data_IF_675192302899
#
_entry.id   IF_675192302899
#
_cell.length_a   1.000
_cell.length_b   1.000
_cell.length_c   1.000
_cell.angle_alpha   90.00
_cell.angle_beta   90.00
_cell.angle_gamma   90.00
#
_symmetry.space_group_name_H-M   'P 1'
#
loop_
_entity.id
_entity.type
_entity.pdbx_description
1 polymer ?
#
# COMPACT_ATOMS: atom_id res chain seq x y z
N UNK A 1 21.20 17.02 27.57
CA UNK A 1 20.56 15.95 27.71
C UNK A 1 20.16 14.99 26.57
N UNK A 2 20.75 13.96 25.73
CA UNK A 2 20.48 13.53 24.77
C UNK A 2 19.30 12.67 24.73
N UNK A 3 18.36 13.16 23.69
CA UNK A 3 17.09 12.40 23.30
C UNK A 3 17.46 11.10 22.33
N UNK A 4 17.71 9.75 23.41
CA UNK A 4 17.89 8.59 23.17
C UNK A 4 16.18 8.38 21.88
N UNK A 5 16.54 8.66 20.87
CA UNK A 5 15.52 8.58 20.17
C UNK A 5 15.01 7.13 19.80
N UNK A 6 13.93 6.63 20.49
CA UNK A 6 13.76 5.38 21.04
C UNK A 6 13.94 4.09 19.31
N UNK A 7 14.81 3.55 19.18
CA UNK A 7 14.84 2.73 17.71
C UNK A 7 13.89 2.11 17.78
N UNK A 8 12.94 1.71 16.51
CA UNK A 8 11.87 1.06 16.29
C UNK A 8 12.39 0.05 15.95
N UNK A 9 13.66 -0.65 15.24
CA UNK A 9 14.37 -1.40 14.49
C UNK A 9 15.69 -1.96 14.96
N UNK A 10 16.20 -2.74 15.20
CA UNK A 10 17.63 -3.08 15.37
C UNK A 10 18.48 -3.27 14.20
N UNK A 11 19.55 -3.15 13.83
CA UNK A 11 20.77 -3.19 12.68
C UNK A 11 20.30 -4.80 12.03
N UNK A 12 20.15 -5.52 12.80
CA UNK A 12 19.60 -6.70 12.03
C UNK A 12 18.41 -6.92 11.52
N UNK A 13 17.54 -6.36 11.97
CA UNK A 13 16.07 -6.11 10.90
C UNK A 13 16.36 -5.54 10.01
N UNK A 14 17.42 -4.26 9.92
CA UNK A 14 17.49 -3.30 8.62
C UNK A 14 18.17 -4.20 7.94
N UNK A 15 18.88 -5.02 7.77
CA UNK A 15 19.88 -5.44 7.32
C UNK A 15 19.10 -6.90 6.51
N UNK A 16 18.36 -7.52 7.12
CA UNK A 16 17.19 -7.76 6.75
C UNK A 16 16.29 -7.75 5.67
N UNK A 17 15.79 -6.69 6.13
CA UNK A 17 15.03 -5.70 5.41
C UNK A 17 15.55 -5.23 4.10
N UNK A 18 16.92 -4.91 4.30
CA UNK A 18 17.68 -4.96 2.69
C UNK A 18 17.97 -5.94 1.60
N UNK A 19 18.27 -6.95 2.46
CA UNK A 19 18.30 -8.25 1.98
C UNK A 19 16.94 -8.98 1.40
N UNK A 20 15.63 -8.72 2.16
CA UNK A 20 14.68 -9.51 1.87
C UNK A 20 13.72 -9.06 1.36
N UNK A 21 13.96 -7.36 1.02
CA UNK A 21 12.63 -6.61 0.96
C UNK A 21 11.62 -6.51 1.53
N UNK A 22 11.57 -7.41 2.96
CA UNK A 22 10.43 -7.80 3.68
C UNK A 22 10.51 -7.47 5.25
N UNK A 23 10.06 -7.51 5.96
CA UNK A 23 10.37 -7.90 7.63
C UNK A 23 8.98 -7.89 8.05
N UNK A 24 8.82 -8.34 9.42
CA UNK A 24 7.86 -8.35 10.84
C UNK A 24 7.94 -7.67 11.98
N UNK A 25 7.30 -6.95 12.31
CA UNK A 25 7.68 -5.79 13.68
C UNK A 25 6.20 -6.33 14.17
N UNK A 26 6.07 -6.11 15.69
CA UNK A 26 5.15 -6.04 16.29
C UNK A 26 5.11 -5.16 16.40
N UNK A 27 3.90 -4.44 16.55
CA UNK A 27 3.78 -3.08 16.74
C UNK A 27 3.09 -2.28 18.37
N UNK A 28 3.05 -3.65 19.35
CA UNK A 28 2.38 -3.37 20.77
C UNK A 28 0.98 -2.75 20.55
N UNK A 29 0.13 -2.61 19.84
CA UNK A 29 -1.39 -2.31 19.87
C UNK A 29 -1.90 -3.12 20.63
N UNK A 30 -2.92 -2.63 21.22
CA UNK A 30 -4.03 -3.03 22.13
C UNK A 30 -4.90 -3.86 21.34
N UNK A 31 -5.54 -5.14 21.54
CA UNK A 31 -6.11 -6.03 21.16
C UNK A 31 -7.80 -5.39 20.91
N UNK A 32 -8.37 -4.35 21.71
CA UNK A 32 -9.07 -3.77 21.84
C UNK A 32 -9.24 -2.49 20.72
N UNK A 33 -8.41 -1.89 20.58
CA UNK A 33 -8.39 -0.64 19.54
C UNK A 33 -7.97 -1.50 17.97
N UNK A 34 -8.02 -2.88 17.92
CA UNK A 34 -7.78 -3.11 16.37
C UNK A 34 -8.96 -3.92 16.42
N UNK A 35 -9.63 -4.38 16.77
CA UNK A 35 -10.99 -4.42 17.11
C UNK A 35 -12.14 -3.53 16.80
N UNK A 36 -11.98 -2.60 17.41
CA UNK A 36 -12.41 -1.15 17.04
C UNK A 36 -12.51 -0.48 15.58
N UNK A 37 -11.24 -0.93 14.89
CA UNK A 37 -10.58 -0.69 14.08
C UNK A 37 -11.42 -1.86 13.01
N UNK A 38 -12.06 -2.73 13.01
CA UNK A 38 -12.71 -3.91 12.24
C UNK A 38 -14.00 -3.46 12.42
N UNK A 39 -14.65 -3.51 13.43
CA UNK A 39 -16.13 -3.10 13.85
C UNK A 39 -16.97 -1.61 13.18
N UNK A 40 -15.41 -0.79 13.32
CA UNK A 40 -15.95 0.64 12.39
C UNK A 40 -15.89 0.53 11.13
N UNK A 41 -15.12 -0.52 10.71
CA UNK A 41 -14.98 -0.60 9.08
C UNK A 41 -15.67 -1.47 8.46
N UNK A 42 -16.55 -2.45 8.95
CA UNK A 42 -16.98 -3.07 8.92
C UNK A 42 -18.52 -2.59 8.07
N UNK A 43 -19.05 -1.85 8.68
CA UNK A 43 -20.52 -0.80 7.71
C UNK A 43 -20.20 -0.24 6.44
N UNK A 44 -18.67 0.14 6.23
CA UNK A 44 -18.04 0.68 4.98
C UNK A 44 -17.89 -0.07 3.93
N UNK A 45 -17.97 -1.75 3.97
CA UNK A 45 -18.13 -2.17 3.14
C UNK A 45 -19.09 -2.62 2.09
N UNK A 46 -19.03 -2.63 0.58
CA UNK A 46 -20.02 -2.94 -0.03
C UNK A 46 -21.05 -3.70 -0.15
N UNK A 47 -22.49 -3.29 -0.20
CA UNK A 47 -23.40 -4.14 0.74
C UNK A 47 -23.37 -5.50 -0.12
N UNK A 48 -22.82 -6.24 -1.33
CA UNK A 48 -22.57 -7.23 -2.15
C UNK A 48 -21.37 -8.07 -1.20
N UNK A 49 -21.00 -7.66 0.16
CA UNK A 49 -20.36 -8.60 0.72
C UNK A 49 -21.05 -8.40 2.02
N UNK A 50 -21.93 -7.27 2.04
CA UNK A 50 -22.56 -7.50 3.74
C UNK A 50 -23.68 -8.89 3.09
N UNK A 51 -23.83 -8.94 1.99
CA UNK A 51 -24.88 -10.30 1.67
C UNK A 51 -24.35 -11.40 1.27
N UNK A 52 -23.02 -11.31 0.97
CA UNK A 52 -21.77 -12.99 0.69
C UNK A 52 -20.44 -12.35 1.32
N UNK A 53 -20.54 -12.49 2.24
CA UNK A 53 -19.10 -12.16 3.23
C UNK A 53 -17.87 -13.30 2.50
N UNK A 54 -17.99 -13.95 1.35
CA UNK A 54 -16.76 -14.74 0.72
C UNK A 54 -16.95 -13.74 -0.12
N UNK A 55 -17.30 -12.61 -0.66
CA UNK A 55 -16.45 -11.78 -1.41
C UNK A 55 -15.84 -10.69 -1.64
N UNK A 56 -14.28 -11.13 -2.15
CA UNK A 56 -13.24 -9.95 -1.85
C UNK A 56 -13.88 -8.12 -1.80
N UNK A 57 -13.55 -7.60 -0.77
CA UNK A 57 -13.68 -6.12 -0.85
C UNK A 57 -12.80 -5.90 -0.76
N UNK A 58 -12.85 -4.17 -0.48
CA UNK A 58 -11.80 -3.73 0.36
C UNK A 58 -12.74 -2.06 0.21
N UNK A 59 -12.59 -1.67 1.77
CA UNK A 59 -12.41 0.48 1.77
C UNK A 59 -11.23 0.78 1.68
N UNK A 60 -11.03 1.79 0.62
CA UNK A 60 -9.85 2.38 0.49
C UNK A 60 -10.22 3.78 1.20
N UNK A 61 -9.58 4.36 1.85
CA UNK A 61 -9.24 5.49 2.26
C UNK A 61 -10.07 5.54 3.59
N UNK A 62 -10.43 4.65 4.27
CA UNK A 62 -11.32 4.56 5.63
C UNK A 62 -11.05 6.15 6.47
N UNK A 63 -9.31 5.98 6.47
CA UNK A 63 -8.67 7.01 6.91
C UNK A 63 -9.24 8.79 7.22
N UNK A 64 -10.19 8.71 6.12
CA UNK A 64 -11.17 10.06 5.59
C UNK A 64 -12.20 10.21 6.73
N UNK A 65 -12.53 9.06 7.55
CA UNK A 65 -13.96 9.22 7.86
C UNK A 65 -13.59 8.11 9.60
N UNK A 66 -12.44 7.85 9.38
CA UNK A 66 -12.18 6.86 10.68
C UNK A 66 -11.00 7.27 11.15
N UNK A 67 -11.27 7.77 12.47
CA UNK A 67 -9.94 8.20 13.36
C UNK A 67 -8.98 7.28 13.89
N UNK A 68 -9.31 5.92 14.14
CA UNK A 68 -8.80 4.83 14.56
C UNK A 68 -7.95 4.44 13.12
N UNK A 69 -8.52 4.19 11.93
CA UNK A 69 -7.80 3.75 10.51
C UNK A 69 -6.98 4.63 10.32
N UNK A 70 -6.76 6.18 10.88
CA UNK A 70 -5.90 7.46 10.55
C UNK A 70 -4.49 7.00 11.84
N UNK A 71 -4.63 6.68 12.64
CA UNK A 71 -3.62 7.03 13.84
C UNK A 71 -3.43 5.43 13.42
N UNK A 72 -3.70 4.14 13.16
CA UNK A 72 -2.42 2.92 12.66
C UNK A 72 -2.00 3.46 11.50
N UNK A 73 -2.31 4.29 10.46
CA UNK A 73 -1.90 4.50 9.21
C UNK A 73 -0.50 5.55 9.92
N UNK A 74 -0.66 6.48 10.90
CA UNK A 74 0.68 6.88 11.49
C UNK A 74 1.26 6.73 12.48
N UNK A 75 1.13 5.84 12.79
CA UNK A 75 1.93 4.75 14.06
C UNK A 75 3.18 5.19 14.49
N UNK A 76 3.58 5.24 15.48
CA UNK A 76 4.93 6.58 15.94
C UNK A 76 6.22 5.16 15.45
N UNK A 77 5.74 3.99 16.15
CA UNK A 77 6.57 3.05 15.80
C UNK A 77 6.54 2.54 14.35
N UNK A 78 5.64 2.81 13.62
CA UNK A 78 5.54 2.47 12.08
C UNK A 78 6.37 3.30 11.39
N UNK A 79 6.33 4.44 11.67
CA UNK A 79 7.08 6.12 11.20
C UNK A 79 8.29 5.39 11.48
N UNK A 80 8.72 5.51 12.64
CA UNK A 80 10.15 5.58 12.65
C UNK A 80 11.12 4.60 12.25
N UNK A 81 9.94 3.05 11.92
CA UNK A 81 10.89 2.09 11.45
C UNK A 81 11.05 2.38 10.45
N UNK A 82 10.35 2.91 8.95
CA UNK A 82 9.85 3.45 7.58
C UNK A 82 11.33 4.46 7.17
N UNK A 83 11.31 5.18 8.92
CA UNK A 83 12.76 6.14 8.21
C UNK A 83 13.62 5.99 9.15
N UNK A 84 14.11 4.87 9.91
CA UNK A 84 15.59 4.02 10.11
C UNK A 84 15.74 3.62 8.66
N UNK A 85 14.38 2.61 7.56
CA UNK A 85 14.95 1.64 6.87
C UNK A 85 15.56 2.22 5.82
N UNK A 86 14.94 3.46 5.17
CA UNK A 86 15.60 4.78 3.69
C UNK A 86 15.92 5.77 4.22
N UNK A 87 16.29 5.90 5.13
CA UNK A 87 17.21 7.41 6.15
C UNK A 87 15.69 8.62 5.64
N UNK A 88 14.81 8.71 5.12
CA UNK A 88 13.83 9.75 4.70
C UNK A 88 12.30 9.91 5.52
N UNK A 89 11.97 10.82 5.75
CA UNK A 89 10.99 10.96 6.59
C UNK A 89 9.50 10.76 5.42
N UNK A 90 8.63 8.94 6.12
CA UNK A 90 7.67 8.79 5.51
C UNK A 90 6.74 9.51 5.51
N UNK A 91 5.52 9.54 4.10
CA UNK A 91 5.03 10.12 4.04
C UNK A 91 3.12 9.31 3.64
N UNK A 92 2.38 8.62 5.08
CA UNK A 92 0.92 7.97 4.64
C UNK A 92 0.53 8.36 3.28
N UNK A 93 0.11 8.22 2.64
CA UNK A 93 -1.00 8.91 1.63
C UNK A 93 -2.29 7.85 1.13
N UNK A 94 -2.37 6.40 1.48
CA UNK A 94 -3.74 5.55 0.86
C UNK A 94 -3.78 4.66 2.20
N UNK A 95 -4.69 4.25 2.76
CA UNK A 95 -5.42 2.79 2.95
C UNK A 95 -6.18 1.68 2.63
N UNK A 96 -5.99 0.79 3.04
CA UNK A 96 -6.78 -0.13 2.56
C UNK A 96 -6.80 -1.22 3.19
N UNK A 97 -8.47 -0.97 3.95
CA UNK A 97 -9.04 -2.65 4.86
C UNK A 97 -9.71 -3.50 4.01
N UNK A 98 -9.01 -4.59 4.67
CA UNK A 98 -9.70 -6.01 3.65
C UNK A 98 -10.46 -6.73 5.00
N UNK A 99 -11.48 -7.55 4.67
CA UNK A 99 -12.31 -8.36 5.52
C UNK A 99 -11.95 -9.97 5.09
N UNK A 100 -11.44 -10.22 4.28
CA UNK A 100 -11.03 -11.56 3.82
C UNK A 100 -9.29 -11.07 2.60
N UNK A 101 -9.24 -12.48 3.03
CA UNK A 101 -7.76 -12.74 1.82
C UNK A 101 -8.49 -12.48 0.29
N UNK A 102 -7.23 -11.85 -0.27
CA UNK A 102 -8.03 -11.61 -1.63
C UNK A 102 -7.86 -12.58 -3.18
N UNK A 103 -6.82 -13.63 -2.16
CA UNK A 103 -6.36 -14.45 -3.28
C UNK A 103 -5.30 -13.81 -4.79
N UNK A 104 -5.33 -12.47 -4.24
CA UNK A 104 -5.09 -11.36 -5.69
C UNK A 104 -3.18 -12.25 -6.12
N UNK A 105 -3.24 -12.71 -7.83
CA UNK A 105 -1.94 -12.78 -8.39
C UNK A 105 -0.56 -11.75 -7.83
N UNK A 106 0.54 -12.48 -7.34
CA UNK A 106 2.14 -11.56 -7.23
C UNK A 106 2.04 -10.61 -8.33
N UNK A 107 2.33 -9.65 -7.89
CA UNK A 107 2.58 -8.36 -8.34
C UNK A 107 3.36 -7.48 -7.81
N UNK A 108 4.23 -6.54 -8.38
CA UNK A 108 4.91 -5.24 -7.71
C UNK A 108 4.19 -4.28 -7.14
N UNK A 109 3.81 -3.62 -5.99
CA UNK A 109 3.30 -2.00 -5.37
C UNK A 109 3.77 -1.14 -6.68
N UNK A 110 5.29 -1.06 -7.26
CA UNK A 110 5.67 -0.18 -7.77
C UNK A 110 4.97 0.08 -9.57
N UNK A 111 4.02 -0.51 -9.92
CA UNK A 111 2.98 -0.32 -10.75
C UNK A 111 2.00 0.86 -10.67
N UNK A 112 1.90 0.61 -9.43
CA UNK A 112 1.11 1.44 -8.91
C UNK A 112 1.35 2.78 -8.57
N UNK A 113 2.39 2.73 -7.98
CA UNK A 113 3.32 4.16 -7.05
C UNK A 113 4.40 3.85 -7.06
N UNK A 114 5.26 4.40 -7.40
CA UNK A 114 6.72 4.49 -7.58
C UNK A 114 7.27 6.33 -7.83
N UNK A 115 8.65 6.64 -7.29
CA UNK A 115 9.42 7.89 -7.09
C UNK A 115 10.45 7.68 -8.32
N UNK A 116 10.71 8.79 -7.86
CA UNK A 116 12.55 9.87 -8.54
C UNK A 116 12.71 10.12 -7.54
N UNK A 117 13.91 9.69 -7.16
CA UNK A 117 14.73 8.21 -7.71
C UNK A 117 13.89 7.02 -6.92
N UNK A 118 13.84 6.00 -7.84
CA UNK A 118 13.22 4.94 -7.15
C UNK A 118 13.75 4.28 -5.96
N UNK A 119 12.46 3.14 -5.43
CA UNK A 119 12.62 2.87 -3.83
C UNK A 119 12.00 3.57 -2.67
N UNK A 120 11.61 4.36 -3.06
CA UNK A 120 10.93 5.30 -1.84
C UNK A 120 9.68 5.28 -1.70
N UNK A 121 9.00 4.12 -1.46
CA UNK A 121 7.56 3.27 -1.71
C UNK A 121 7.99 2.49 -0.79
N UNK A 122 7.10 2.36 0.37
CA UNK A 122 6.93 1.27 1.25
C UNK A 122 5.27 0.92 1.59
N UNK A 123 5.06 -0.81 1.57
CA UNK A 123 3.66 -1.07 2.10
C UNK A 123 4.13 -1.48 3.54
N UNK A 124 3.09 -1.18 4.27
CA UNK A 124 2.83 -1.91 5.57
C UNK A 124 1.53 -2.44 5.86
N UNK A 125 1.49 -3.45 6.07
CA UNK A 125 0.05 -4.34 6.37
C UNK A 125 0.50 -5.13 8.08
N UNK A 126 -0.76 -4.82 8.83
CA UNK A 126 -1.25 -4.72 10.08
C UNK A 126 -2.31 -5.88 10.18
N UNK A 127 -2.26 -7.12 10.53
CA UNK A 127 -2.97 -7.80 11.14
C UNK A 127 -4.05 -7.38 11.78
N UNK A 128 -5.37 -7.35 11.96
CA UNK A 128 -5.84 -6.55 12.67
C UNK A 128 -6.71 -8.23 13.54
N UNK A 129 -6.53 -9.37 13.09
CA UNK A 129 -6.76 -10.70 13.65
C UNK A 129 -6.00 -11.40 13.65
N UNK A 130 -5.61 -12.70 14.39
CA UNK A 130 -4.52 -13.92 13.70
C UNK A 130 -4.82 -14.34 12.51
N UNK A 131 -3.89 -14.72 11.93
CA UNK A 131 -3.56 -14.81 10.19
C UNK A 131 -2.62 -16.11 10.13
N UNK A 132 -3.23 -17.24 9.84
CA UNK A 132 -2.73 -18.58 9.61
C UNK A 132 -2.49 -19.10 8.11
N UNK A 133 -2.15 -19.98 7.93
CA UNK A 133 -2.05 -20.87 6.14
C UNK A 133 -3.40 -20.59 6.15
N UNK A 134 -4.13 -20.93 6.61
CA UNK A 134 -5.66 -21.71 6.54
C UNK A 134 -6.67 -19.95 5.88
N UNK A 135 -6.45 -19.02 6.15
CA UNK A 135 -7.65 -17.70 6.06
C UNK A 135 -7.15 -17.15 4.92
N UNK A 136 -5.99 -17.58 4.33
CA UNK A 136 -6.02 -16.23 2.92
C UNK A 136 -4.49 -15.53 3.48
N UNK A 137 -3.40 -15.88 3.82
CA UNK A 137 -2.28 -15.06 4.34
C UNK A 137 -1.87 -14.05 2.87
N UNK A 138 -0.68 -13.61 3.32
CA UNK A 138 -0.07 -12.60 2.21
C UNK A 138 0.90 -13.63 1.79
N UNK A 139 1.35 -13.68 0.36
CA UNK A 139 2.55 -14.69 -0.06
C UNK A 139 3.65 -13.28 -0.24
N UNK A 140 4.61 -13.88 -0.19
CA UNK A 140 5.63 -12.60 -0.62
C UNK A 140 7.48 -13.73 -1.08
N UNK A 141 7.95 -12.99 -2.28
CA UNK A 141 8.59 -13.57 -2.51
C UNK A 141 9.80 -12.87 -2.17
N UNK A 142 10.39 -12.96 -1.39
CA UNK A 142 11.86 -12.41 -0.18
C UNK A 142 12.56 -12.09 -1.42
N UNK A 143 13.43 -11.08 -1.59
CA UNK A 143 14.97 -11.12 -2.47
C UNK A 143 14.08 -10.29 -3.84
N UNK A 144 13.10 -10.48 -4.42
CA UNK A 144 12.60 -9.74 -5.46
C UNK A 144 12.63 -8.76 -5.70
N UNK A 145 12.50 -7.68 -4.25
CA UNK A 145 12.66 -5.96 -4.72
C UNK A 145 13.78 -5.63 -5.21
N UNK A 146 14.97 -6.66 -5.77
CA UNK A 146 16.24 -6.51 -5.86
C UNK A 146 16.06 -6.54 -7.85
N UNK A 147 15.00 -7.23 -8.20
CA UNK A 147 14.89 -6.84 -9.79
C UNK A 147 14.70 -6.16 -10.36
N UNK A 148 14.54 -5.68 -11.61
CA UNK A 148 14.63 -4.73 -12.33
C UNK A 148 13.08 -4.49 -11.94
N UNK A 149 12.22 -3.15 -12.24
CA UNK A 149 11.20 -2.53 -11.84
C UNK A 149 10.56 -2.87 -13.29
N UNK A 150 9.40 -3.43 -13.19
CA UNK A 150 9.00 -3.88 -14.71
C UNK A 150 7.43 -2.69 -14.47
N UNK A 151 7.79 -2.44 -15.81
CA UNK A 151 6.48 -1.41 -16.16
C UNK A 151 5.46 -2.50 -17.17
N UNK A 152 4.89 -1.46 -17.39
CA UNK A 152 3.51 -2.42 -18.78
C UNK A 152 4.45 -2.37 -20.00
N UNK A 153 5.48 -1.17 -20.23
CA UNK A 153 6.22 -1.58 -21.54
C UNK A 153 7.44 -2.99 -21.55
N UNK A 154 8.13 -2.43 -20.66
CA UNK A 154 8.87 -3.61 -19.86
C UNK A 154 8.75 -5.47 -20.60
N UNK A 155 7.36 -5.71 -20.13
CA UNK A 155 6.51 -6.72 -20.36
C UNK A 155 5.81 -6.57 -21.81
N UNK A 156 5.99 -5.90 -22.92
CA UNK A 156 5.38 -5.40 -23.77
C UNK A 156 3.72 -5.50 -23.79
N UNK A 157 2.89 -4.52 -22.66
CA UNK A 157 1.72 -4.50 -22.10
C UNK A 157 1.90 -2.84 -22.55
N UNK A 158 0.47 -2.29 -22.80
CA UNK A 158 0.24 -1.40 -22.75
C UNK A 158 -0.01 -0.55 -22.01
N UNK A 159 0.15 1.05 -21.54
CA UNK A 159 -0.26 1.59 -20.64
C UNK A 159 -1.82 1.20 -20.25
N UNK A 160 -2.15 1.08 -18.76
CA UNK A 160 -3.19 1.57 -18.51
C UNK A 160 -4.28 0.42 -17.78
N UNK A 161 -5.08 0.26 -17.30
CA UNK A 161 -5.65 -0.54 -16.43
C UNK A 161 -6.18 -1.38 -16.70
N UNK A 162 -6.99 -2.03 -18.07
CA UNK A 162 -7.30 -2.66 -18.89
C UNK A 162 -5.91 -3.98 -18.53
N UNK A 163 -4.86 -3.68 -18.93
CA UNK A 163 -3.55 -4.54 -19.20
C UNK A 163 -3.68 -4.92 -18.18
N UNK A 164 -3.78 -4.81 -16.75
CA UNK A 164 -3.43 -5.20 -15.14
C UNK A 164 -3.35 -6.39 -15.19
N UNK A 165 -4.68 -7.75 -15.23
CA UNK A 165 -4.54 -8.74 -15.10
C UNK A 165 -3.37 -9.22 -16.35
N UNK A 166 -3.29 -8.80 -17.52
CA UNK A 166 -2.12 -9.27 -18.28
C UNK A 166 -0.65 -9.18 -17.87
N UNK A 167 -0.85 -7.85 -17.21
CA UNK A 167 0.59 -7.63 -16.22
C UNK A 167 0.71 -9.19 -15.14
N UNK A 168 -0.33 -8.63 -14.26
CA UNK A 168 0.34 -9.90 -13.34
C UNK A 168 0.30 -11.76 -13.85
N UNK A 169 -0.03 -11.83 -14.88
CA UNK A 169 0.04 -13.28 -15.52
C UNK A 169 1.86 -13.26 -16.46
N UNK A 170 2.37 -11.95 -16.31
CA UNK A 170 3.73 -11.97 -16.83
C UNK A 170 4.44 -11.51 -15.76
N UNK A 171 4.29 -11.21 -14.49
CA UNK A 171 5.02 -11.27 -13.17
C UNK A 171 5.14 -12.64 -12.78
N UNK A 172 4.23 -13.13 -13.00
CA UNK A 172 3.89 -14.82 -12.70
C UNK A 172 5.15 -15.29 -13.60
N UNK A 173 5.41 -15.67 -14.66
CA UNK A 173 6.34 -15.51 -16.04
C UNK A 173 7.46 -15.24 -15.07
N UNK A 174 7.94 -14.38 -14.53
CA UNK A 174 9.16 -13.71 -13.96
C UNK A 174 9.54 -14.27 -12.95
N UNK A 175 8.68 -14.68 -12.17
CA UNK A 175 8.45 -15.79 -10.70
C UNK A 175 9.43 -16.80 -10.96
N UNK A 176 8.66 -17.91 -12.17
CA UNK A 176 9.43 -18.58 -12.97
C UNK A 176 10.84 -18.64 -13.37
N UNK A 177 11.38 -17.53 -14.02
CA UNK A 177 12.19 -17.48 -14.69
C UNK A 177 13.48 -17.29 -14.28
N UNK A 178 13.12 -16.33 -12.60
CA UNK A 178 14.13 -16.61 -11.45
C UNK A 178 14.13 -17.26 -10.79
N UNK A 179 13.25 -18.66 -10.76
CA UNK A 179 13.06 -19.08 -10.01
C UNK A 179 12.81 -18.88 -8.42
N UNK A 180 11.96 -18.13 -8.43
CA UNK A 180 11.67 -17.43 -7.03
C UNK A 180 10.80 -18.04 -6.00
N UNK A 181 11.08 -18.40 -4.50
CA UNK A 181 10.31 -19.17 -4.08
C UNK A 181 9.48 -18.31 -2.90
N UNK A 182 7.88 -18.66 -2.93
CA UNK A 182 7.14 -18.07 -2.12
C UNK A 182 7.06 -18.58 -0.57
N UNK A 183 6.91 -17.32 0.19
CA UNK A 183 7.00 -17.72 1.46
C UNK A 183 5.37 -17.06 1.80
N UNK A 184 4.90 -17.72 3.04
CA UNK A 184 3.51 -17.20 3.34
C UNK A 184 3.83 -15.66 4.40
N UNK A 185 2.65 -15.09 4.91
CA UNK A 185 3.14 -13.75 5.71
C UNK A 185 2.06 -13.97 6.71
N UNK A 186 2.14 -15.14 7.65
CA UNK A 186 1.60 -15.46 8.80
C UNK A 186 1.83 -14.30 9.77
N UNK A 187 0.80 -13.97 10.61
CA UNK A 187 1.02 -13.18 11.49
C UNK A 187 0.28 -13.11 12.43
N UNK A 188 0.27 -12.83 14.01
CA UNK A 188 -0.24 -12.57 15.34
C UNK A 188 -1.11 -11.08 14.73
N UNK A 189 -2.22 -10.98 15.76
CA UNK A 189 -3.20 -9.64 15.94
C UNK A 189 -2.07 -8.16 15.84
N UNK A 190 -1.92 -7.57 15.38
CA UNK A 190 -0.96 -6.46 16.00
C UNK A 190 -0.17 -6.69 15.55
N UNK A 191 0.32 -7.12 14.14
CA UNK A 191 1.65 -7.41 14.38
C UNK A 191 1.91 -7.02 12.30
N UNK A 192 2.37 -6.03 12.20
CA UNK A 192 2.79 -5.44 11.07
C UNK A 192 3.97 -6.43 9.86
N UNK A 193 3.75 -6.32 8.52
CA UNK A 193 4.12 -7.08 7.44
C UNK A 193 4.93 -6.01 6.57
N UNK A 194 6.16 -5.58 6.60
CA UNK A 194 6.34 -4.38 5.71
C UNK A 194 7.33 -4.50 5.03
N UNK A 195 7.02 -3.85 3.39
CA UNK A 195 7.36 -4.44 2.16
C UNK A 195 8.02 -3.09 1.61
N UNK A 196 9.23 -2.96 0.51
CA UNK A 196 9.89 -2.64 -0.53
C UNK A 196 8.99 -2.63 -1.80
N UNK A 197 8.24 -1.53 -1.87
CA UNK A 197 7.23 -1.15 -3.05
C UNK A 197 7.57 -2.12 -4.35
N UNK A 198 8.63 -3.04 -4.63
CA UNK A 198 9.41 -3.50 -5.84
C UNK A 198 9.12 -5.25 -5.49
N UNK A 199 8.87 -5.14 -4.26
CA UNK A 199 9.24 -6.30 -3.60
C UNK A 199 8.04 -7.32 -4.68
N UNK A 200 7.83 -8.44 -4.94
CA UNK A 200 6.46 -9.58 -5.26
C UNK A 200 5.89 -10.00 -4.30
N UNK A 201 4.51 -10.01 -4.01
CA UNK A 201 3.48 -9.91 -3.10
C UNK A 201 2.32 -10.06 -3.47
N UNK A 202 1.64 -11.03 -3.01
CA UNK A 202 0.02 -11.08 -3.52
C UNK A 202 -0.85 -12.08 -2.19
N UNK A 203 -1.57 -12.13 -2.65
CA UNK A 203 -2.71 -12.93 -1.73
C UNK A 203 -3.24 -14.61 -1.75
N UNK A 204 -2.66 -15.38 -0.51
CA UNK A 204 -2.38 -16.71 -1.34
C UNK A 204 -4.28 -17.00 -0.82
N UNK A 205 -4.00 -18.24 -1.42
CA UNK A 205 -6.05 -19.01 -1.28
C UNK A 205 -6.38 -19.08 -0.34
N UNK A 206 -7.52 -18.80 -0.23
CA UNK A 206 -8.04 -18.88 1.58
C UNK A 206 -8.72 -20.63 1.37
N UNK A 207 -8.30 -21.41 2.15
CA UNK A 207 -8.01 -22.48 2.46
C UNK A 207 -9.74 -22.82 3.15
N UNK A 208 -9.73 -22.07 4.26
CA UNK A 208 -10.81 -21.91 4.38
C UNK A 208 -11.74 -20.69 4.73
N UNK A 209 -12.73 -20.46 3.31
CA UNK A 209 -13.47 -19.50 2.71
C UNK A 209 -14.50 -19.12 4.05
N UNK A 210 -14.74 -19.96 5.60
CA UNK A 210 -15.16 -18.95 6.04
C UNK A 210 -14.80 -18.21 6.91
N UNK A 211 -13.64 -18.16 7.18
CA UNK A 211 -13.00 -17.43 8.14
C UNK A 211 -12.51 -15.62 7.10
N UNK A 212 -12.48 -15.17 8.40
CA UNK A 212 -12.37 -13.62 7.78
C UNK A 212 -10.19 -13.48 7.35
N UNK A 213 -10.08 -12.09 7.37
CA UNK A 213 -8.89 -12.12 7.32
C UNK A 213 -8.69 -10.47 7.29
N UNK A 214 -8.92 -9.89 8.82
CA UNK A 214 -9.06 -8.26 8.53
C UNK A 214 -7.76 -7.85 8.85
N UNK A 215 -7.58 -6.83 7.74
CA UNK A 215 -6.07 -6.34 7.49
C UNK A 215 -6.40 -4.49 7.33
N UNK A 216 -5.22 -3.83 7.23
CA UNK A 216 -5.09 -3.04 7.09
C UNK A 216 -3.89 -2.66 6.45
N UNK A 217 -3.55 -2.33 5.12
CA UNK A 217 -2.40 -1.82 4.43
C UNK A 217 -2.60 -0.35 4.45
N UNK A 218 -1.37 0.44 4.55
CA UNK A 218 -0.95 1.83 4.75
C UNK A 218 0.01 1.93 3.67
N UNK A 219 -0.44 2.65 2.38
CA UNK A 219 1.11 2.69 1.32
C UNK A 219 1.81 4.23 2.15
N UNK A 220 3.15 4.37 1.90
CA UNK A 220 4.27 4.89 2.56
C UNK A 220 4.70 5.94 1.56
N UNK A 221 5.09 6.85 0.19
CA UNK A 221 6.20 7.56 0.41
C UNK A 221 7.38 7.84 1.22
N UNK A 222 8.08 8.86 0.47
CA UNK A 222 9.08 9.30 1.04
C UNK A 222 9.20 10.00 0.77
N UNK A 223 10.01 11.50 1.44
CA UNK A 223 10.08 13.17 1.57
C UNK A 223 11.24 13.01 0.17
N UNK A 224 11.26 14.20 -0.66
CA UNK A 224 12.37 14.82 -1.57
C UNK A 224 12.10 13.70 -2.74
N UNK A 225 10.98 13.28 -3.11
CA UNK A 225 10.74 12.59 -4.61
C UNK A 225 9.70 13.34 -5.37
N UNK A 226 9.99 12.99 -6.86
CA UNK A 226 8.90 13.03 -7.49
C UNK A 226 7.74 11.40 -7.52
N UNK A 227 6.69 11.72 -7.31
CA UNK A 227 5.49 11.14 -7.18
C UNK A 227 4.70 10.48 -8.33
N UNK A 228 4.73 8.98 -8.87
CA UNK A 228 4.14 9.10 -9.99
C UNK A 228 3.37 7.29 -9.85
N UNK A 229 2.53 7.06 -11.47
CA UNK A 229 1.95 5.80 -11.19
C UNK A 229 2.41 5.36 -12.89
N UNK A 230 3.13 3.90 -12.64
CA UNK A 230 4.14 3.71 -13.75
C UNK A 230 3.09 2.47 -14.94
N UNK A 231 2.33 2.07 -14.68
CA UNK A 231 0.75 1.61 -15.42
C UNK A 231 0.25 2.90 -15.89
N UNK A 232 0.07 4.45 -15.53
CA UNK A 232 -0.50 4.84 -16.85
C UNK A 232 0.49 6.03 -17.19
N UNK A 233 1.51 5.16 -16.87
CA UNK A 233 2.79 6.12 -17.55
C UNK A 233 3.47 5.46 -19.23
N UNK A 234 3.74 6.25 -19.77
CA UNK A 234 4.91 5.86 -21.45
C UNK A 234 5.92 6.57 -21.03
N UNK A 235 6.76 6.59 -21.85
CA UNK A 235 8.39 6.77 -22.16
C UNK A 235 7.76 8.28 -22.68
N UNK A 236 6.72 8.91 -23.11
CA UNK A 236 6.31 10.22 -23.67
C UNK A 236 6.05 11.03 -22.27
N UNK A 237 4.88 9.86 -21.61
CA UNK A 237 4.21 10.72 -20.39
C UNK A 237 4.32 10.05 -19.11
N UNK A 238 4.65 10.84 -18.38
CA UNK A 238 4.60 10.07 -16.61
C UNK A 238 3.31 10.78 -16.13
N UNK A 239 2.91 10.21 -15.92
CA UNK A 239 1.88 9.94 -14.50
C UNK A 239 1.85 11.03 -13.56
N UNK A 240 2.46 11.90 -13.25
CA UNK A 240 2.54 12.43 -12.08
C UNK A 240 1.53 11.96 -10.60
N UNK A 241 1.75 11.68 -9.45
CA UNK A 241 0.84 11.93 -8.20
C UNK A 241 1.02 12.88 -7.51
N UNK A 242 -0.17 13.68 -6.99
CA UNK A 242 -0.07 14.90 -5.87
C UNK A 242 -0.81 13.96 -4.48
N UNK A 243 0.02 13.41 -3.74
CA UNK A 243 -1.01 12.40 -2.80
C UNK A 243 -1.56 13.67 -1.64
N UNK A 244 -2.30 13.26 -1.14
CA UNK A 244 -3.06 14.02 0.03
C UNK A 244 -2.34 13.38 1.21
N UNK A 245 -1.25 13.81 2.03
CA UNK A 245 -0.73 12.99 3.31
C UNK A 245 -1.61 12.78 4.17
N UNK A 246 -1.78 11.43 4.67
CA UNK A 246 -2.35 11.21 5.90
C UNK A 246 -1.70 12.15 7.66
N UNK A 247 -2.57 12.97 7.89
CA UNK A 247 -2.17 13.82 8.48
C UNK A 247 -1.91 12.64 10.42
N UNK A 248 -0.87 13.51 10.96
CA UNK A 248 -0.59 12.84 12.25
C UNK A 248 -1.41 13.19 13.83
N UNK A 249 -2.63 14.08 12.90
CA UNK A 249 -3.45 14.68 14.12
C UNK A 249 -4.96 14.89 12.93
N UNK A 250 -6.00 14.75 13.78
CA UNK A 250 -7.72 14.13 13.57
C UNK A 250 -8.21 15.51 13.16
N UNK A 251 -7.40 16.71 13.29
CA UNK A 251 -7.61 18.34 13.23
C UNK A 251 -7.67 18.78 11.25
N UNK A 252 -8.08 17.75 10.59
CA UNK A 252 -7.37 17.96 9.29
C UNK A 252 -8.61 18.48 8.29
N UNK A 253 -8.89 18.97 7.24
CA UNK A 253 -9.32 19.32 5.75
C UNK A 253 -9.00 18.79 4.70
N UNK A 254 -9.81 17.83 4.21
CA UNK A 254 -9.56 17.35 2.97
C UNK A 254 -9.97 18.18 2.18
N UNK A 255 -8.71 18.34 0.37
CA UNK A 255 -9.57 19.19 0.07
C UNK A 255 -10.85 18.91 -1.00
N UNK A 256 -11.22 19.83 -1.37
CA UNK A 256 -12.71 19.80 -2.06
C UNK A 256 -12.14 19.05 -3.39
N UNK A 257 -13.50 18.14 -3.24
CA UNK A 257 -13.74 17.42 -4.66
C UNK A 257 -13.74 17.88 -5.53
N UNK A 258 -13.05 17.29 -6.73
CA UNK A 258 -12.83 18.33 -8.34
C UNK A 258 -14.34 18.70 -8.88
N UNK A 259 -15.15 18.01 -8.15
CA UNK A 259 -17.30 18.92 -8.63
C UNK A 259 -17.20 19.97 -7.31
N UNK A 260 -16.90 20.07 -6.28
CA UNK A 260 -16.77 20.98 -5.60
C UNK A 260 -15.94 22.60 -5.67
N UNK A 261 -15.42 22.20 -6.33
CA UNK A 261 -14.67 23.57 -6.77
C UNK A 261 -15.16 24.72 -7.38
N UNK A 262 -15.51 25.98 -7.42
CA UNK A 262 -15.72 27.20 -7.51
C UNK A 262 -15.74 27.33 -8.93
N UNK A 263 -16.87 27.60 -9.80
CA UNK A 263 -16.52 27.82 -11.38
C UNK A 263 -15.78 28.51 -12.22
N UNK A 264 -15.08 29.69 -11.32
CA UNK A 264 -14.26 30.34 -11.86
C UNK A 264 -12.88 29.08 -12.09
N UNK A 265 -12.36 28.69 -11.29
CA UNK A 265 -11.46 27.58 -11.44
C UNK A 265 -11.18 26.88 -12.82
N UNK A 266 -12.89 26.37 -12.94
CA UNK A 266 -12.96 25.29 -13.82
C UNK A 266 -12.53 26.30 -15.16
N UNK A 267 -13.69 27.36 -15.28
CA UNK A 267 -13.26 27.83 -16.63
C UNK A 267 -12.59 28.24 -16.67
N UNK A 268 -11.29 28.86 -15.69
CA UNK A 268 -10.04 29.46 -16.39
C UNK A 268 -9.20 28.25 -16.23
N UNK A 269 -9.27 27.09 -15.72
CA UNK A 269 -8.55 26.07 -15.90
C UNK A 269 -8.47 25.94 -17.38
N UNK A 270 -10.37 25.57 -18.60
CA UNK A 270 -10.28 25.24 -19.50
C UNK A 270 -10.06 25.94 -20.46
N UNK A 271 -9.92 27.50 -20.22
CA UNK A 271 -9.57 28.74 -20.78
C UNK A 271 -8.06 28.78 -21.17
N UNK A 272 -6.83 28.32 -20.05
CA UNK A 272 -6.08 28.29 -19.90
C UNK A 272 -5.12 26.96 -20.61
N UNK A 273 -6.45 25.88 -20.91
CA UNK A 273 -5.98 24.52 -21.62
C UNK A 273 -6.31 25.19 -23.31
N UNK A 274 -7.22 25.63 -23.13
CA UNK A 274 -7.85 26.48 -24.61
C UNK A 274 -6.27 27.07 -25.11
N UNK A 275 -5.50 27.61 -24.37
CA UNK A 275 -4.85 28.13 -24.91
C UNK A 275 -2.99 27.88 -24.31
N UNK A 276 -2.93 26.92 -23.91
CA UNK A 276 -1.63 25.83 -23.44
C UNK A 276 -0.90 26.08 -23.13
N UNK A 277 -1.69 27.56 -21.62
CA UNK A 277 -0.84 28.04 -20.85
C UNK A 277 -1.01 27.06 -18.89
N UNK A 278 -1.72 25.75 -19.11
CA UNK A 278 -1.29 25.35 -17.98
C UNK A 278 -1.05 23.44 -18.31
N UNK A 279 -0.20 23.02 -17.81
CA UNK A 279 0.01 21.51 -17.87
C UNK A 279 -0.87 20.74 -16.69
N UNK A 280 -0.77 19.52 -16.91
CA UNK A 280 -2.24 19.01 -16.76
C UNK A 280 -2.62 18.36 -14.74
#
# INVERSE_FOLDING_TARGET
MSTEETKALSSQQIESFAERGVLKLDLGVSADFLNNIVEQVQPLYEPSHQQNPLLATRVQDAWKQLDSVRQLAVHAKVLTALEQLLGRKPLPFQTLNFPVGTSQYPHSDSIHFNTVPAGYMVGVWVALEDIDAENGPLIYYPGSHKLPYYSMQDLGLEPGYPQYQAYERRIQDVIAEHGLQPELGLARQGEAIIWHANLLHGGAARKDVNRSRHSQVTHYFFEGCEYYTPMESDQAKRKRRKPFWIPKTSDFQLPPEPWERPLPVRALRKVLRGLGLADE
#
